data_IF_459483600831
#
_entry.id   IF_459483600831
#
_cell.length_a   1.000
_cell.length_b   1.000
_cell.length_c   1.000
_cell.angle_alpha   90.00
_cell.angle_beta   90.00
_cell.angle_gamma   90.00
#
_symmetry.space_group_name_H-M   'P 1'
#
loop_
_entity.id
_entity.type
_entity.pdbx_description
1 polymer ?
#
# COMPACT_ATOMS: atom_id res chain seq x y z
N UNK A 1 -29.25 -15.80 7.43
CA UNK A 1 -27.73 -15.19 7.32
C UNK A 1 -27.32 -15.41 6.12
N UNK A 2 -26.83 -13.80 5.71
CA UNK A 2 -26.64 -13.55 3.90
C UNK A 2 -24.97 -14.18 4.09
N UNK A 3 -24.70 -15.14 3.37
CA UNK A 3 -23.04 -15.67 3.69
C UNK A 3 -23.09 -14.66 2.27
N UNK A 4 -21.84 -13.72 2.89
CA UNK A 4 -21.30 -12.63 1.92
C UNK A 4 -19.59 -13.63 1.35
N UNK A 5 -20.04 -14.13 0.83
CA UNK A 5 -19.21 -14.90 -0.04
C UNK A 5 -18.06 -13.78 -0.63
N UNK A 6 -16.83 -13.52 -0.05
CA UNK A 6 -15.94 -13.20 -0.60
C UNK A 6 -15.68 -13.41 -1.99
N UNK A 7 -15.48 -12.19 -2.56
CA UNK A 7 -15.25 -12.93 -4.44
C UNK A 7 -13.53 -13.51 -4.24
N UNK A 8 -13.67 -14.65 -5.06
CA UNK A 8 -12.35 -15.34 -4.71
C UNK A 8 -11.86 -14.87 -6.06
N UNK A 9 -11.62 -13.77 -6.38
CA UNK A 9 -11.07 -13.34 -7.41
C UNK A 9 -9.65 -13.94 -7.21
N UNK A 10 -8.58 -13.80 -8.19
CA UNK A 10 -7.75 -13.87 -8.37
C UNK A 10 -6.76 -12.36 -7.45
N UNK A 11 -7.37 -11.03 -8.04
CA UNK A 11 -7.02 -9.86 -7.19
C UNK A 11 -7.23 -9.94 -6.02
N UNK A 12 -8.51 -10.27 -5.36
CA UNK A 12 -8.46 -9.92 -4.11
C UNK A 12 -7.85 -11.05 -3.02
N UNK A 13 -7.27 -12.56 -3.82
CA UNK A 13 -6.76 -13.14 -2.66
C UNK A 13 -5.22 -12.75 -2.99
N UNK A 14 -4.63 -12.20 -4.12
CA UNK A 14 -3.11 -11.79 -4.13
C UNK A 14 -3.30 -10.59 -3.09
N UNK A 15 -4.35 -9.74 -3.17
CA UNK A 15 -4.46 -9.05 -1.98
C UNK A 15 -4.32 -9.02 -0.17
N UNK A 16 -5.05 -10.46 -0.34
CA UNK A 16 -4.85 -11.23 0.97
C UNK A 16 -3.55 -11.11 1.24
N UNK A 17 -2.98 -12.29 0.22
CA UNK A 17 -1.66 -12.53 0.28
C UNK A 17 -0.94 -11.59 1.09
N UNK A 18 -0.66 -9.93 0.53
CA UNK A 18 0.14 -9.07 0.28
C UNK A 18 -0.23 -8.82 2.12
N UNK A 19 -1.17 -8.65 2.34
CA UNK A 19 -1.76 -7.97 3.71
C UNK A 19 -1.10 -8.89 4.37
N UNK A 20 -1.22 -10.58 5.02
CA UNK A 20 -1.11 -11.17 5.51
C UNK A 20 0.64 -11.46 5.47
N UNK A 21 1.01 -11.76 4.42
CA UNK A 21 3.08 -11.52 5.10
C UNK A 21 3.55 -10.03 5.34
N UNK A 22 2.82 -8.95 5.33
CA UNK A 22 3.03 -7.80 5.94
C UNK A 22 2.65 -8.00 7.24
N UNK A 23 1.31 -8.42 7.70
CA UNK A 23 0.96 -8.71 9.81
C UNK A 23 1.91 -9.75 10.19
N UNK A 24 1.74 -10.50 9.16
CA UNK A 24 2.36 -11.73 10.03
C UNK A 24 3.30 -12.73 9.27
N UNK A 25 4.10 -12.89 10.87
CA UNK A 25 5.72 -13.60 10.43
C UNK A 25 5.14 -15.22 9.49
N UNK A 26 4.75 -15.05 8.23
CA UNK A 26 4.54 -16.65 7.79
C UNK A 26 5.11 -17.03 7.40
N UNK A 27 6.40 -18.51 7.82
CA UNK A 27 7.37 -19.30 6.75
C UNK A 27 7.06 -20.07 6.26
N UNK A 28 5.84 -20.75 5.91
CA UNK A 28 5.52 -22.35 5.10
C UNK A 28 4.36 -21.68 4.61
N UNK A 29 4.37 -22.52 3.26
CA UNK A 29 2.52 -22.15 2.32
C UNK A 29 1.57 -22.99 2.69
N UNK A 30 1.96 -23.98 3.94
CA UNK A 30 1.07 -24.75 4.70
C UNK A 30 0.35 -23.53 5.81
N UNK A 31 1.12 -22.58 6.58
CA UNK A 31 0.81 -21.62 7.59
C UNK A 31 -0.05 -20.19 6.56
N UNK A 32 0.97 -19.78 5.40
CA UNK A 32 -0.38 -18.98 4.44
C UNK A 32 -1.31 -19.73 3.98
N UNK A 33 -1.36 -21.03 3.97
CA UNK A 33 -3.06 -21.52 3.07
C UNK A 33 -4.14 -21.21 4.70
N UNK A 34 -3.83 -21.58 5.51
CA UNK A 34 -4.25 -21.38 6.81
C UNK A 34 -4.41 -20.17 7.42
N UNK A 35 -3.76 -19.50 6.61
CA UNK A 35 -4.12 -17.89 7.27
C UNK A 35 -5.34 -17.12 6.04
N UNK A 36 -4.96 -17.81 4.95
CA UNK A 36 -6.08 -17.55 3.75
C UNK A 36 -6.94 -18.03 4.22
N UNK A 37 -7.37 -19.24 4.57
CA UNK A 37 -8.67 -19.75 5.10
C UNK A 37 -9.27 -19.09 5.89
N UNK A 38 -8.98 -18.26 6.78
CA UNK A 38 -9.60 -17.50 7.82
C UNK A 38 -10.35 -16.53 7.36
N UNK A 39 -9.36 -15.79 6.20
CA UNK A 39 -9.91 -15.19 5.89
C UNK A 39 -11.25 -15.36 4.83
N UNK A 40 -11.42 -16.27 4.17
CA UNK A 40 -12.33 -16.81 3.52
C UNK A 40 -11.89 -17.46 2.36
N UNK A 41 -10.60 -17.50 1.81
CA UNK A 41 -9.93 -18.17 1.01
C UNK A 41 -9.63 -18.92 0.47
N UNK A 42 -10.22 -20.03 0.10
CA UNK A 42 -9.76 -21.59 -0.12
C UNK A 42 -8.65 -21.43 -1.51
N UNK A 43 -7.66 -22.00 -1.00
CA UNK A 43 -6.43 -22.36 -1.51
C UNK A 43 -5.89 -23.66 -1.85
N UNK A 44 -5.45 -23.71 -3.14
CA UNK A 44 -5.24 -25.56 -3.13
C UNK A 44 -3.13 -25.14 -3.15
N UNK A 45 -2.37 -26.06 -2.35
CA UNK A 45 -0.93 -25.27 -2.81
C UNK A 45 -0.35 -25.12 -4.25
N UNK A 46 -0.73 -25.67 -5.18
CA UNK A 46 -0.32 -25.32 -6.23
C UNK A 46 -0.65 -24.12 -6.72
N UNK A 47 -1.94 -23.65 -6.17
CA UNK A 47 -2.49 -22.33 -6.92
C UNK A 47 -1.89 -21.23 -5.96
N UNK A 48 -1.43 -21.51 -4.52
CA UNK A 48 -0.68 -20.47 -3.39
C UNK A 48 0.77 -20.53 -4.27
N UNK A 49 1.48 -21.60 -4.64
CA UNK A 49 2.65 -21.61 -4.97
C UNK A 49 3.06 -20.55 -6.31
N UNK A 50 2.01 -20.71 -7.48
CA UNK A 50 1.66 -19.88 -8.50
C UNK A 50 2.00 -18.38 -8.01
N UNK A 51 1.07 -18.08 -7.08
CA UNK A 51 0.55 -16.73 -6.35
C UNK A 51 1.61 -16.19 -6.27
N UNK A 52 2.51 -16.97 -4.99
CA UNK A 52 3.72 -16.48 -4.73
C UNK A 52 4.79 -16.11 -5.27
N UNK A 53 4.95 -16.94 -6.79
CA UNK A 53 5.77 -16.51 -7.79
C UNK A 53 5.40 -15.42 -8.89
N UNK A 54 4.08 -15.34 -9.11
CA UNK A 54 3.78 -14.59 -9.87
C UNK A 54 3.61 -12.20 -8.81
N UNK A 55 3.69 -12.73 -7.41
CA UNK A 55 3.77 -12.11 -6.23
C UNK A 55 5.44 -11.78 -6.38
N UNK A 56 6.27 -12.82 -6.85
CA UNK A 56 7.96 -12.45 -6.63
C UNK A 56 7.99 -12.73 -5.31
N UNK A 57 7.39 -13.39 -4.19
CA UNK A 57 7.85 -13.58 -3.31
C UNK A 57 8.55 -14.12 -2.35
N UNK A 58 9.76 -14.01 -1.98
CA UNK A 58 11.19 -14.66 -1.50
C UNK A 58 11.29 -14.90 -0.21
N UNK A 59 11.88 -16.40 0.17
CA UNK A 59 11.92 -16.66 1.39
C UNK A 59 13.49 -16.16 1.97
N UNK A 60 13.04 -15.29 3.19
CA UNK A 60 14.50 -14.67 4.03
C UNK A 60 14.50 -15.18 5.02
N UNK A 61 16.14 -15.60 5.49
CA UNK A 61 16.23 -15.95 6.99
C UNK A 61 15.76 -14.32 8.02
N UNK A 62 15.11 -15.30 9.11
CA UNK A 62 14.86 -14.34 9.95
C UNK A 62 15.31 -14.87 11.62
N UNK A 63 15.68 -13.89 12.76
CA UNK A 63 15.74 -14.69 13.97
C UNK A 63 14.57 -16.12 14.36
N UNK A 64 13.84 -16.07 13.96
CA UNK A 64 12.70 -17.32 14.30
C UNK A 64 12.73 -18.34 13.26
N UNK A 65 13.39 -18.34 12.25
CA UNK A 65 13.33 -18.92 11.15
C UNK A 65 13.62 -18.55 9.49
N UNK A 66 12.90 -18.89 8.67
CA UNK A 66 12.39 -18.57 7.82
C UNK A 66 11.34 -18.24 7.25
N UNK A 67 11.28 -17.14 6.98
CA UNK A 67 10.26 -16.46 6.64
C UNK A 67 9.79 -16.03 4.82
N UNK A 68 8.71 -16.11 4.42
CA UNK A 68 8.28 -15.29 3.18
C UNK A 68 8.15 -13.93 3.41
N UNK A 69 8.73 -12.80 2.13
CA UNK A 69 8.72 -11.27 1.76
C UNK A 69 8.51 -11.42 0.61
N UNK A 70 7.64 -10.30 0.62
CA UNK A 70 7.42 -9.96 -0.87
C UNK A 70 8.97 -8.82 -1.25
N UNK A 71 9.17 -8.63 -2.53
CA UNK A 71 10.51 -7.71 -2.87
C UNK A 71 9.35 -6.39 -2.52
N UNK A 72 10.14 -5.55 -2.10
CA UNK A 72 10.03 -4.15 -2.33
C UNK A 72 9.33 -3.91 -3.68
N UNK A 73 8.08 -3.35 -4.37
CA UNK A 73 7.72 -3.26 -5.45
C UNK A 73 8.40 -2.60 -6.23
N UNK A 74 9.38 -2.82 -7.22
CA UNK A 74 10.32 -2.27 -8.09
C UNK A 74 9.22 -0.70 -8.39
N UNK A 75 10.46 0.38 -8.39
CA UNK A 75 10.07 1.75 -8.69
C UNK A 75 9.04 2.99 -7.31
N UNK A 76 8.73 1.60 -6.49
CA UNK A 76 8.10 2.67 -5.16
C UNK A 76 9.21 3.14 -3.95
N UNK A 77 9.76 3.66 -4.51
CA UNK A 77 10.34 4.54 -3.17
C UNK A 77 9.60 4.41 -2.03
N UNK A 78 9.80 4.63 -0.60
CA UNK A 78 8.92 4.38 0.57
C UNK A 78 8.43 5.99 0.55
N UNK A 79 7.41 5.84 0.85
CA UNK A 79 6.93 7.78 1.12
C UNK A 79 8.00 8.80 1.93
N UNK A 80 8.16 7.87 3.01
CA UNK A 80 9.20 8.53 4.09
C UNK A 80 10.98 9.10 2.91
N UNK A 81 11.24 7.94 2.16
CA UNK A 81 12.40 8.18 1.31
C UNK A 81 12.33 9.34 0.57
N UNK A 82 10.82 9.88 -0.09
CA UNK A 82 10.85 10.93 -0.98
C UNK A 82 10.61 12.38 -0.06
N UNK A 83 10.62 12.35 1.55
CA UNK A 83 10.28 13.71 2.44
C UNK A 83 11.13 14.60 1.99
N UNK A 84 12.07 14.30 1.42
CA UNK A 84 13.14 15.48 1.13
C UNK A 84 12.95 15.88 -0.09
N UNK A 85 12.17 15.37 -0.98
CA UNK A 85 11.33 16.09 -2.47
C UNK A 85 10.12 16.85 -1.65
N UNK A 86 9.53 16.57 -1.05
CA UNK A 86 8.45 17.24 -0.66
C UNK A 86 8.89 18.75 -0.13
N UNK A 87 8.12 19.50 -0.23
CA UNK A 87 8.59 21.30 0.31
C UNK A 87 6.86 21.74 1.69
N UNK A 88 6.45 21.06 0.70
CA UNK A 88 5.20 21.69 1.38
C UNK A 88 3.75 20.88 1.57
N UNK A 89 2.87 20.27 2.54
CA UNK A 89 1.70 19.79 2.43
C UNK A 89 0.47 21.01 2.71
N UNK A 90 -0.23 21.27 2.04
CA UNK A 90 -1.47 22.46 1.67
C UNK A 90 -2.86 22.21 1.74
N UNK A 91 -3.68 22.70 2.19
CA UNK A 91 -5.44 21.97 1.81
C UNK A 91 -5.74 23.05 1.64
N UNK A 92 -7.26 23.00 0.58
CA UNK A 92 -8.51 24.03 0.43
C UNK A 92 -9.41 22.84 1.50
N UNK A 93 -11.36 23.71 0.97
CA UNK A 93 -12.01 22.56 1.42
C UNK A 93 -12.20 21.71 0.57
N UNK A 94 -12.02 21.59 -0.71
CA UNK A 94 -11.87 20.94 -1.43
C UNK A 94 -10.88 19.38 -2.10
N UNK A 95 -9.43 19.69 -1.98
CA UNK A 95 -8.53 18.94 -2.08
C UNK A 95 -6.66 19.49 -1.17
N UNK A 96 -5.74 18.43 -1.66
CA UNK A 96 -4.66 18.36 -0.71
C UNK A 96 -3.41 18.73 -2.00
N UNK A 97 -2.81 19.70 -1.58
CA UNK A 97 -1.89 20.28 -2.66
C UNK A 97 -0.44 20.26 -1.76
N UNK A 98 -0.13 18.92 -2.56
CA UNK A 98 1.80 18.91 -2.21
C UNK A 98 2.65 19.34 -3.12
N UNK A 99 3.19 20.31 -2.86
CA UNK A 99 4.67 20.63 -3.68
C UNK A 99 5.92 20.26 -3.28
N UNK A 100 6.72 19.44 -4.16
CA UNK A 100 7.91 19.25 -4.63
C UNK A 100 8.87 19.71 -5.01
N UNK A 101 9.92 19.51 -5.01
CA UNK A 101 11.29 19.99 -6.13
C UNK A 101 10.72 19.87 -7.61
N UNK A 102 10.81 20.89 -7.99
CA UNK A 102 10.77 20.50 -9.49
C UNK A 102 11.25 19.25 -10.54
N UNK A 103 10.40 18.65 -11.07
CA UNK A 103 10.51 17.41 -11.67
C UNK A 103 10.21 16.21 -11.03
N UNK A 104 9.82 16.65 -9.40
CA UNK A 104 9.58 15.40 -8.49
C UNK A 104 8.25 15.17 -8.42
N UNK A 105 7.36 15.67 -8.69
CA UNK A 105 5.99 15.72 -8.41
C UNK A 105 5.25 14.22 -9.07
N UNK A 106 5.89 13.32 -10.48
CA UNK A 106 5.40 12.56 -10.56
C UNK A 106 5.81 11.31 -9.57
N UNK A 107 6.74 11.11 -9.43
CA UNK A 107 7.46 10.25 -8.60
C UNK A 107 6.70 9.87 -7.43
N UNK A 108 6.82 11.40 -6.61
CA UNK A 108 5.69 11.56 -5.00
C UNK A 108 4.57 10.92 -5.11
N UNK A 109 3.88 11.35 -6.44
CA UNK A 109 2.48 11.19 -6.48
C UNK A 109 2.07 9.89 -6.85
N UNK A 110 3.06 9.07 -7.76
CA UNK A 110 3.29 7.68 -7.87
C UNK A 110 3.09 6.92 -6.82
N UNK A 111 4.07 7.28 -5.86
CA UNK A 111 4.29 6.68 -4.68
C UNK A 111 3.01 6.86 -3.20
N UNK A 112 2.49 7.83 -3.37
CA UNK A 112 1.25 7.81 -2.84
C UNK A 112 0.42 7.12 -3.20
N UNK A 113 0.36 6.98 -4.73
CA UNK A 113 -1.52 5.81 -5.34
C UNK A 113 -0.19 4.60 -4.77
N UNK A 114 0.46 4.33 -4.91
CA UNK A 114 1.04 3.07 -4.74
C UNK A 114 0.72 2.65 -3.44
N UNK A 115 0.91 3.56 -2.53
CA UNK A 115 0.50 3.34 -0.74
C UNK A 115 -0.88 3.08 -0.30
N UNK A 116 -1.46 3.12 -1.35
CA UNK A 116 -3.19 2.65 -1.35
C UNK A 116 -3.62 3.78 -0.04
N UNK A 117 -3.50 4.93 0.13
CA UNK A 117 -3.73 5.32 1.27
C UNK A 117 -5.14 5.54 1.29
N UNK A 118 -5.95 4.75 2.25
CA UNK A 118 -7.64 4.52 2.23
C UNK A 118 -8.72 6.09 2.05
N UNK A 119 -8.03 7.29 2.60
CA UNK A 119 -8.41 8.33 2.47
C UNK A 119 -8.39 8.82 1.51
N UNK A 120 -7.27 8.55 0.30
CA UNK A 120 -7.15 9.26 -0.73
C UNK A 120 -7.82 8.75 -1.78
N UNK A 121 -8.45 9.20 -2.96
CA UNK A 121 -9.24 8.65 -4.17
C UNK A 121 -8.04 8.42 -5.27
N UNK A 122 -7.48 9.57 -5.10
CA UNK A 122 -6.46 9.44 -6.25
C UNK A 122 -5.45 11.13 -6.77
N UNK A 123 -4.36 10.74 -7.41
CA UNK A 123 -3.60 12.10 -7.34
C UNK A 123 -3.14 12.73 -9.23
N UNK A 124 -3.05 13.63 -9.10
CA UNK A 124 -2.98 14.40 -10.25
C UNK A 124 -1.57 15.36 -10.13
N UNK A 125 -0.55 14.89 -10.50
CA UNK A 125 0.75 15.10 -10.93
C UNK A 125 1.12 15.98 -11.93
N UNK A 126 1.63 17.37 -11.74
CA UNK A 126 2.52 18.75 -12.56
C UNK A 126 3.98 18.33 -12.48
N UNK A 127 4.71 19.08 -12.33
CA UNK A 127 5.75 19.01 -12.28
C UNK A 127 6.46 19.21 -11.16
N UNK A 128 5.72 20.11 -10.06
CA UNK A 128 6.54 20.10 -8.94
C UNK A 128 5.09 20.87 -7.98
N UNK A 129 3.83 20.12 -8.31
CA UNK A 129 2.67 20.39 -7.80
C UNK A 129 1.57 19.15 -7.97
N UNK A 130 1.40 18.61 -6.67
CA UNK A 130 0.36 17.61 -6.70
C UNK A 130 -0.84 17.98 -6.43
N UNK A 131 -1.90 17.36 -6.84
CA UNK A 131 -3.52 17.86 -6.42
C UNK A 131 -3.83 16.46 -5.63
N UNK A 132 -3.97 16.02 -4.79
CA UNK A 132 -4.78 14.52 -4.22
C UNK A 132 -5.78 15.12 -3.59
N UNK A 133 -7.16 14.06 -3.98
CA UNK A 133 -8.57 14.18 -3.54
C UNK A 133 -8.83 13.10 -2.26
N UNK A 134 -10.12 13.81 -1.42
CA UNK A 134 -10.04 11.88 -0.18
C UNK A 134 -11.25 11.74 -1.58
N UNK A 135 -11.31 10.85 -0.69
CA UNK A 135 -12.55 9.90 -1.31
C UNK A 135 -13.82 10.43 -0.37
N UNK A 136 -15.34 10.16 -0.92
CA UNK A 136 -16.41 10.66 -0.29
C UNK A 136 -16.78 10.48 1.19
N UNK A 137 -17.12 11.44 1.55
CA UNK A 137 -17.24 11.33 2.78
C UNK A 137 -16.18 11.82 3.90
N UNK A 138 -14.68 11.45 3.43
CA UNK A 138 -13.42 11.59 4.09
C UNK A 138 -13.28 13.37 4.00
N UNK A 139 -12.88 14.12 5.19
CA UNK A 139 -12.62 15.64 5.49
C UNK A 139 -11.23 15.83 4.64
N UNK A 140 -10.87 16.67 4.15
CA UNK A 140 -10.08 16.78 2.96
C UNK A 140 -8.79 17.27 4.64
N UNK A 141 -8.89 17.76 5.41
CA UNK A 141 -8.20 17.58 6.73
C UNK A 141 -7.74 16.36 6.78
N UNK A 142 -8.42 15.20 7.15
CA UNK A 142 -7.73 13.55 7.40
C UNK A 142 -6.72 13.61 6.32
N UNK A 143 -7.04 13.54 5.03
CA UNK A 143 -6.01 13.36 3.95
C UNK A 143 -5.18 13.74 4.25
N UNK A 144 -4.81 15.12 4.35
CA UNK A 144 -3.59 16.11 4.26
C UNK A 144 -2.80 15.77 5.15
N UNK A 145 -3.55 15.30 6.65
CA UNK A 145 -2.79 15.03 7.97
C UNK A 145 -2.04 14.03 7.81
N UNK A 146 -2.86 12.64 7.01
CA UNK A 146 -1.71 11.60 6.64
C UNK A 146 -1.22 11.67 6.15
N UNK A 147 -0.86 12.45 4.83
CA UNK A 147 -0.26 12.49 4.08
C UNK A 147 1.04 13.14 4.45
N UNK A 148 1.00 14.65 5.81
CA UNK A 148 1.57 15.24 6.85
C UNK A 148 2.76 14.24 6.96
N UNK A 149 2.04 13.23 7.94
CA UNK A 149 2.62 12.59 8.81
C UNK A 149 3.37 10.92 7.76
N UNK A 150 3.20 10.82 6.77
CA UNK A 150 3.56 9.85 5.76
C UNK A 150 5.14 10.50 5.33
N UNK A 151 4.77 11.58 5.01
CA UNK A 151 6.39 12.82 4.75
C UNK A 151 7.32 12.94 5.80
N UNK A 152 6.63 12.78 7.13
CA UNK A 152 7.35 12.79 8.13
C UNK A 152 7.43 14.32 8.32
N UNK A 153 6.64 15.20 8.34
CA UNK A 153 6.54 16.86 8.43
C UNK A 153 5.53 17.25 9.38
N UNK A 154 5.74 16.78 10.76
CA UNK A 154 4.90 17.51 12.06
C UNK A 154 4.19 18.70 11.58
N UNK A 155 3.29 19.21 11.91
CA UNK A 155 2.49 20.17 12.10
C UNK A 155 3.55 21.50 13.06
N UNK A 156 3.97 22.45 11.86
CA UNK A 156 4.23 23.61 12.69
C UNK A 156 2.76 24.55 12.75
#
# INVERSE_FOLDING_TARGET
MRNLQIPQSKSARHEAIRRLLVAERIGTQEDLCRALAREGFRVTQATLSRDLQQLGAVRVSAPEGTIYELPPVEGTARLPELSDLVASVAENDSLVVVRTRAGAASAVALAIDTARIPECLGTLAGDDTIFATPVRGVPVRKLSRKLRNLFGREMS
#
